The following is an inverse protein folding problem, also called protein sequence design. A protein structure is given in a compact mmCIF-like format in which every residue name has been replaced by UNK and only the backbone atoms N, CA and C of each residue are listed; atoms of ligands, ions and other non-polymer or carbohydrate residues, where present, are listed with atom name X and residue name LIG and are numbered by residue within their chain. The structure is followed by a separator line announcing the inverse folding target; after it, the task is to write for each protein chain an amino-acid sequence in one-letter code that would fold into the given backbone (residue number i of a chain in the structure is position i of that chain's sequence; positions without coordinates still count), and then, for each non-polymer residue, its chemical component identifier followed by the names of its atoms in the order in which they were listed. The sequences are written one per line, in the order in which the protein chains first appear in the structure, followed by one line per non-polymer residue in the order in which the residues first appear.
data_IF_076740040057
#
_entry.id   IF_076740040057
#
_cell.length_a   1.000
_cell.length_b   1.000
_cell.length_c   1.000
_cell.angle_alpha   90.00
_cell.angle_beta   90.00
_cell.angle_gamma   90.00
#
_symmetry.space_group_name_H-M   'P 1'
#
loop_
_entity.id
_entity.type
_entity.pdbx_description
1 polymer ?
#
# COMPACT_ATOMS: atom_id res chain seq x y z
N UNK A 1 27.10 2.65 4.26
CA UNK A 1 26.30 3.18 5.47
C UNK A 1 25.08 4.23 5.23
N UNK A 2 23.89 3.30 4.94
CA UNK A 2 22.71 4.96 4.73
C UNK A 2 22.86 5.22 6.14
N UNK A 3 22.92 6.50 5.74
CA UNK A 3 22.87 7.69 7.20
C UNK A 3 21.32 7.86 7.64
N UNK A 4 21.62 6.78 8.67
CA UNK A 4 20.29 6.79 9.47
C UNK A 4 19.58 8.34 10.33
N UNK A 5 20.53 9.35 9.78
CA UNK A 5 19.83 11.00 10.37
C UNK A 5 19.99 11.48 9.14
N UNK A 6 18.60 11.48 8.47
CA UNK A 6 17.93 12.54 7.89
C UNK A 6 19.03 14.14 7.96
N UNK A 7 19.40 14.78 7.15
CA UNK A 7 20.01 15.98 7.25
C UNK A 7 19.10 16.70 7.95
N UNK A 8 19.14 17.33 8.72
CA UNK A 8 17.65 18.67 8.85
C UNK A 8 17.22 19.39 8.21
N UNK A 9 17.69 19.99 7.10
CA UNK A 9 17.64 20.59 6.32
C UNK A 9 16.33 19.75 4.79
N UNK A 10 16.83 18.59 4.77
CA UNK A 10 16.58 17.28 4.16
C UNK A 10 14.95 16.97 4.46
N UNK A 11 15.00 16.65 5.63
CA UNK A 11 13.85 16.73 6.54
C UNK A 11 12.84 18.11 6.41
N UNK A 12 12.99 18.90 6.12
CA UNK A 12 12.54 20.41 6.43
C UNK A 12 12.02 20.08 4.94
N UNK A 13 12.93 19.91 3.84
CA UNK A 13 12.20 19.82 2.33
C UNK A 13 10.71 18.86 2.18
N UNK A 14 11.41 17.49 3.13
CA UNK A 14 10.08 16.50 2.83
C UNK A 14 8.82 17.21 3.45
N UNK A 15 8.77 17.81 4.69
CA UNK A 15 7.82 18.23 5.77
C UNK A 15 7.25 19.16 4.85
N UNK A 16 7.79 20.21 3.91
CA UNK A 16 7.05 21.42 3.03
C UNK A 16 6.83 20.54 1.89
N UNK A 17 7.00 19.20 1.54
CA UNK A 17 6.78 18.77 0.26
C UNK A 17 5.23 18.07 0.60
N UNK A 18 5.05 17.62 1.62
CA UNK A 18 3.92 16.68 2.18
C UNK A 18 2.64 17.98 2.94
N UNK A 19 3.26 18.76 3.23
CA UNK A 19 2.06 20.35 3.30
C UNK A 19 1.54 20.47 2.33
N UNK A 20 2.55 20.83 1.36
CA UNK A 20 2.10 21.57 0.13
C UNK A 20 1.10 20.58 -0.56
N UNK A 21 1.31 19.44 -0.57
CA UNK A 21 0.66 18.51 -1.13
C UNK A 21 -0.74 18.15 -0.52
N UNK A 22 -1.17 17.94 1.13
CA UNK A 22 -1.83 17.93 1.73
C UNK A 22 -3.01 19.01 1.07
N UNK A 23 -2.22 20.05 1.16
CA UNK A 23 -3.33 21.67 1.25
C UNK A 23 -3.61 20.86 -0.56
N UNK A 24 -3.15 20.98 -1.21
CA UNK A 24 -2.95 21.17 -2.79
C UNK A 24 -4.71 19.93 -2.25
N UNK A 25 -4.38 18.88 -1.97
CA UNK A 25 -5.95 18.31 -1.99
C UNK A 25 -6.94 18.35 -1.27
N UNK A 26 -6.78 19.59 -0.02
CA UNK A 26 -8.00 19.87 0.36
C UNK A 26 -8.54 21.13 -0.41
N UNK A 27 -7.51 21.88 -1.20
CA UNK A 27 -7.93 22.84 -2.08
C UNK A 27 -8.96 22.54 -2.68
N UNK A 28 -8.29 21.29 -3.88
CA UNK A 28 -9.06 20.73 -4.68
C UNK A 28 -10.74 20.12 -4.43
N UNK A 29 -10.60 19.74 -3.67
CA UNK A 29 -11.86 19.13 -2.92
C UNK A 29 -12.39 20.39 -2.65
N UNK A 30 -12.13 21.73 -2.06
CA UNK A 30 -12.65 22.49 -1.61
C UNK A 30 -13.50 22.11 -0.29
N UNK A 31 -12.13 22.05 0.50
CA UNK A 31 -13.15 21.39 1.79
C UNK A 31 -12.03 21.71 3.06
N UNK A 32 -12.09 21.85 4.27
CA UNK A 32 -11.44 22.54 5.54
C UNK A 32 -11.47 21.12 6.38
N UNK A 33 -10.61 20.65 6.39
CA UNK A 33 -10.36 19.24 7.39
C UNK A 33 -10.32 19.87 9.00
N UNK A 34 -10.89 18.92 9.71
CA UNK A 34 -10.29 18.82 11.17
C UNK A 34 -8.75 18.11 11.21
N UNK A 35 -7.44 18.19 11.74
CA UNK A 35 -6.37 17.00 11.50
C UNK A 35 -6.91 16.52 13.31
N UNK A 36 -6.30 15.49 13.43
CA UNK A 36 -6.29 14.70 14.25
C UNK A 36 -4.50 13.84 14.04
N UNK A 37 -3.43 13.64 14.27
CA UNK A 37 -2.48 12.43 14.18
C UNK A 37 -2.35 11.74 15.23
N UNK A 38 -1.49 11.06 15.17
CA UNK A 38 -0.59 9.50 15.89
C UNK A 38 0.00 10.14 16.99
N UNK A 39 -0.52 9.88 18.31
CA UNK A 39 0.79 11.03 19.38
C UNK A 39 1.67 10.00 19.68
N UNK A 40 1.93 8.72 19.29
CA UNK A 40 3.46 8.36 19.27
C UNK A 40 4.49 8.77 17.77
N UNK A 41 3.86 9.39 17.01
CA UNK A 41 5.06 9.94 15.95
C UNK A 41 5.15 11.47 16.07
N UNK A 42 6.50 11.82 16.24
CA UNK A 42 6.75 13.50 16.23
C UNK A 42 6.53 13.38 15.04
N UNK A 43 6.99 12.94 13.37
CA UNK A 43 7.15 12.91 12.43
C UNK A 43 6.01 13.27 12.30
N UNK A 44 4.63 12.97 12.64
CA UNK A 44 3.09 12.82 12.07
C UNK A 44 2.47 14.21 13.13
N UNK A 45 2.75 14.37 14.18
CA UNK A 45 2.89 15.74 15.09
C UNK A 45 3.10 16.89 14.41
N UNK A 46 4.60 16.74 13.84
CA UNK A 46 4.95 17.68 12.84
C UNK A 46 4.23 18.02 11.60
N UNK A 47 4.14 17.41 10.82
CA UNK A 47 3.23 17.51 9.54
C UNK A 47 1.84 17.72 10.07
N UNK A 48 1.24 17.30 10.68
CA UNK A 48 -0.10 17.78 11.30
C UNK A 48 -0.08 19.60 11.65
N UNK A 49 1.38 19.76 12.44
CA UNK A 49 1.21 20.67 13.02
C UNK A 49 1.54 22.01 11.56
N UNK A 50 2.34 21.80 11.15
CA UNK A 50 2.64 22.62 9.56
C UNK A 50 1.49 22.64 9.10
N UNK A 51 0.90 22.12 8.91
CA UNK A 51 -0.85 22.02 7.87
C UNK A 51 -1.28 22.65 8.76
N UNK A 52 -1.76 22.24 10.24
CA UNK A 52 -2.59 23.00 10.64
C UNK A 52 -2.40 24.91 10.31
N UNK A 53 -1.04 25.00 10.61
CA UNK A 53 -0.41 26.39 10.32
C UNK A 53 -0.59 26.91 9.41
N UNK A 54 -0.19 25.89 8.12
CA UNK A 54 -0.29 26.17 6.69
C UNK A 54 -1.60 27.09 6.49
N UNK A 55 -2.82 26.17 6.75
CA UNK A 55 -4.37 26.18 6.81
C UNK A 55 -4.95 27.13 7.23
N UNK A 56 -4.56 27.84 8.74
CA UNK A 56 -4.93 28.77 9.27
C UNK A 56 -4.27 30.18 8.89
N UNK A 57 -3.13 30.44 8.15
CA UNK A 57 -2.19 31.38 7.65
C UNK A 57 -3.26 31.71 6.05
N UNK A 58 -3.73 30.63 5.41
CA UNK A 58 -4.20 30.57 4.45
C UNK A 58 -5.57 31.36 4.50
N UNK A 59 -5.97 31.11 5.93
CA UNK A 59 -7.46 31.48 6.12
C UNK A 59 -7.74 32.43 7.01
N UNK A 60 -6.58 32.98 7.56
CA UNK A 60 -5.99 34.31 8.25
C UNK A 60 -6.09 35.66 7.85
N UNK A 61 -5.22 35.42 6.84
CA UNK A 61 -5.17 36.47 5.55
C UNK A 61 -5.98 36.89 5.04
N UNK A 62 -7.22 36.80 5.16
CA UNK A 62 -8.70 37.60 4.76
C UNK A 62 -8.89 38.58 5.59
N UNK A 63 -8.12 38.71 7.28
CA UNK A 63 -8.19 40.05 7.70
C UNK A 63 -6.73 40.64 8.12
N UNK A 64 -6.52 41.87 7.54
CA UNK A 64 -5.76 42.91 7.95
C UNK A 64 -4.98 42.47 9.42
N UNK A 65 -4.13 41.86 9.46
CA UNK A 65 -3.02 41.42 10.52
C UNK A 65 -1.67 41.17 10.58
N UNK A 66 -0.71 42.36 10.49
CA UNK A 66 0.93 42.23 10.51
C UNK A 66 1.46 41.15 10.99
N UNK A 67 2.25 40.33 10.63
CA UNK A 67 3.55 39.42 11.80
C UNK A 67 4.98 39.93 11.70
N UNK A 68 5.71 39.40 12.39
CA UNK A 68 6.99 40.02 12.20
C UNK A 68 7.73 39.14 11.02
N UNK A 69 8.77 39.24 10.11
CA UNK A 69 8.93 39.11 9.02
C UNK A 69 10.24 38.53 9.40
N UNK A 70 10.58 37.16 10.31
CA UNK A 70 11.81 36.67 10.54
C UNK A 70 11.92 35.35 10.02
N UNK A 71 11.04 34.68 8.72
CA UNK A 71 11.06 33.30 8.80
C UNK A 71 10.72 33.32 7.07
N UNK A 72 11.74 33.47 6.04
CA UNK A 72 11.90 33.82 4.64
C UNK A 72 10.85 32.70 4.08
N UNK A 73 10.52 31.81 4.44
CA UNK A 73 10.04 30.41 3.86
C UNK A 73 8.66 30.73 4.08
N UNK A 74 7.60 31.18 4.52
CA UNK A 74 6.34 32.04 4.49
C UNK A 74 5.99 33.21 3.40
N UNK A 75 7.22 33.40 2.13
CA UNK A 75 6.37 34.17 1.39
C UNK A 75 5.39 33.62 0.37
N UNK A 76 5.41 32.12 -0.02
CA UNK A 76 4.29 31.41 -0.78
C UNK A 76 2.86 31.84 -0.16
N UNK A 77 3.03 31.59 0.73
CA UNK A 77 1.55 31.69 2.10
C UNK A 77 1.31 33.25 1.86
N UNK A 78 2.05 34.68 2.07
CA UNK A 78 1.71 36.04 2.01
C UNK A 78 1.00 36.69 0.57
N UNK A 79 0.72 35.24 -0.34
CA UNK A 79 0.26 36.14 -1.51
C UNK A 79 -1.44 35.72 -1.99
N UNK A 80 -1.81 34.91 -0.99
CA UNK A 80 -3.03 34.10 -1.14
C UNK A 80 -4.05 34.12 -0.37
N UNK A 81 -4.30 34.97 0.19
CA UNK A 81 -5.39 35.14 1.14
C UNK A 81 -6.65 34.52 0.88
N UNK A 82 -7.27 33.79 1.59
CA UNK A 82 -8.69 33.75 1.83
C UNK A 82 -9.07 32.16 1.09
N UNK A 83 -7.76 31.12 0.63
CA UNK A 83 -8.07 30.17 -0.09
C UNK A 83 -8.82 29.01 0.40
N UNK A 84 -9.02 29.19 1.74
CA UNK A 84 -9.90 27.57 2.47
C UNK A 84 -11.01 28.59 2.93
N UNK A 85 -11.30 29.99 2.64
CA UNK A 85 -12.96 30.00 3.25
C UNK A 85 -13.56 29.55 2.58
N UNK A 86 -13.94 28.41 2.52
CA UNK A 86 -15.26 27.54 1.86
C UNK A 86 -16.58 27.78 2.75
N UNK A 87 -17.57 27.28 2.16
CA UNK A 87 -18.67 27.17 3.20
C UNK A 87 -18.54 26.23 4.15
N UNK A 88 -18.65 26.63 5.65
CA UNK A 88 -19.61 25.50 6.26
C UNK A 88 -20.24 24.67 5.86
N UNK A 89 -20.01 23.09 6.16
CA UNK A 89 -20.84 22.37 5.74
C UNK A 89 -20.88 21.57 6.95
N UNK A 90 -21.88 20.58 6.96
CA UNK A 90 -22.79 20.04 8.20
C UNK A 90 -21.89 18.85 8.49
N UNK A 91 -21.05 18.33 8.15
CA UNK A 91 -19.43 17.30 8.32
C UNK A 91 -18.70 18.19 7.90
N UNK A 92 -17.56 17.88 9.10
CA UNK A 92 -16.34 18.45 8.74
C UNK A 92 -15.48 17.28 8.08
N UNK A 93 -14.42 17.66 7.26
CA UNK A 93 -14.01 16.30 6.61
C UNK A 93 -12.41 16.20 7.54
N UNK A 94 -11.90 14.72 7.66
CA UNK A 94 -11.17 14.57 8.81
C UNK A 94 -9.71 13.92 8.02
N UNK A 95 -8.92 14.77 8.42
CA UNK A 95 -7.17 14.80 8.14
C UNK A 95 -6.66 13.50 9.08
N UNK A 96 -6.47 12.52 8.80
CA UNK A 96 -5.58 11.68 9.55
C UNK A 96 -4.18 11.25 9.02
N UNK A 97 -3.36 11.81 10.13
CA UNK A 97 -1.72 12.30 10.26
C UNK A 97 -1.41 10.36 10.70
N UNK A 98 -0.82 9.51 10.30
CA UNK A 98 -0.73 8.10 10.65
C UNK A 98 0.71 7.70 10.40
N UNK A 99 1.61 7.57 11.34
CA UNK A 99 3.61 6.69 10.61
C UNK A 99 2.64 5.67 10.73
N UNK A 100 3.61 4.76 9.21
CA UNK A 100 3.83 4.12 8.75
C UNK A 100 4.48 2.91 9.85
N UNK A 101 5.25 3.56 10.61
CA UNK A 101 6.03 2.70 12.06
C UNK A 101 4.89 1.95 13.09
N UNK A 102 3.79 2.41 12.71
CA UNK A 102 2.62 1.46 13.91
C UNK A 102 2.40 0.24 13.21
N UNK A 103 2.36 0.05 11.97
CA UNK A 103 2.10 -1.26 10.73
C UNK A 103 2.93 -1.66 10.30
N UNK A 104 4.30 -1.93 10.11
CA UNK A 104 5.76 -2.29 9.27
C UNK A 104 5.08 -3.74 8.06
N UNK A 105 3.77 -4.45 9.00
CA UNK A 105 2.81 -5.41 7.93
C UNK A 105 2.94 -5.34 6.98
N UNK A 106 1.36 -4.59 6.79
CA UNK A 106 1.01 -3.99 5.80
C UNK A 106 2.06 -3.30 4.24
N UNK A 107 3.25 -3.03 4.30
CA UNK A 107 3.87 -3.03 3.25
C UNK A 107 5.04 -4.22 2.87
N UNK A 108 4.51 -5.13 3.79
CA UNK A 108 5.82 -6.48 3.38
C UNK A 108 4.99 -7.68 2.74
N UNK A 109 4.03 -7.14 2.63
CA UNK A 109 2.74 -8.23 1.62
C UNK A 109 2.46 -7.34 0.41
N UNK A 110 2.61 -6.42 0.17
CA UNK A 110 2.58 -5.44 -1.09
C UNK A 110 3.96 -5.71 -1.80
N UNK A 111 3.65 -7.22 -3.14
CA UNK A 111 4.12 -7.73 -4.24
C UNK A 111 4.04 -6.74 -5.38
N UNK A 112 3.56 -5.88 -5.57
CA UNK A 112 3.32 -4.89 -6.74
C UNK A 112 4.10 -4.02 -7.43
N UNK A 113 4.99 -4.68 -8.11
CA UNK A 113 5.67 -3.99 -9.17
C UNK A 113 5.18 -2.89 -9.55
N UNK A 114 3.80 -2.63 -9.40
CA UNK A 114 3.31 -1.25 -10.14
C UNK A 114 3.85 0.36 -10.04
N UNK A 115 3.96 1.02 -10.69
CA UNK A 115 4.55 2.20 -11.18
C UNK A 115 3.68 3.03 -12.00
N UNK A 116 3.37 4.01 -11.22
CA UNK A 116 2.56 5.28 -12.30
C UNK A 116 1.51 4.73 -12.26
N UNK A 117 0.76 3.54 -11.71
CA UNK A 117 -0.09 2.55 -12.72
C UNK A 117 0.11 1.37 -14.09
N UNK A 118 1.43 1.50 -14.14
CA UNK A 118 2.11 0.92 -14.82
C UNK A 118 2.93 -0.35 -14.14
N UNK A 119 2.22 -2.01 -15.08
CA UNK A 119 3.54 -2.75 -15.01
C UNK A 119 4.10 -3.09 -15.90
N UNK A 120 5.72 -3.69 -15.41
CA UNK A 120 6.67 -4.05 -16.50
C UNK A 120 6.28 -5.80 -16.73
N UNK A 121 6.03 -6.56 -17.40
CA UNK A 121 5.88 -7.34 -17.51
C UNK A 121 7.04 -8.16 -17.55
N UNK A 122 8.16 -7.65 -17.86
CA UNK A 122 9.66 -8.12 -18.27
C UNK A 122 10.71 -8.21 -17.12
N UNK A 123 9.69 -7.47 -15.61
CA UNK A 123 10.56 -7.53 -14.68
C UNK A 123 9.50 -9.12 -13.78
N UNK A 124 8.42 -9.59 -14.53
CA UNK A 124 7.48 -10.37 -13.92
C UNK A 124 7.70 -11.97 -14.45
N UNK A 125 8.38 -12.08 -15.63
CA UNK A 125 8.45 -13.34 -16.84
C UNK A 125 9.64 -13.11 -17.18
N UNK A 126 9.85 -14.69 -18.17
CA UNK A 126 11.19 -14.70 -18.95
C UNK A 126 10.64 -14.16 -20.65
N UNK A 127 9.57 -13.20 -20.85
CA UNK A 127 9.64 -12.33 -22.06
C UNK A 127 10.91 -11.99 -22.67
N UNK A 128 11.30 -11.76 -24.08
CA UNK A 128 12.40 -11.18 -25.01
C UNK A 128 12.77 -9.54 -24.24
N UNK A 129 13.44 -9.32 -24.68
CA UNK A 129 13.63 -7.91 -24.18
C UNK A 129 13.46 -7.01 -25.09
N UNK A 130 13.27 -7.48 -26.11
CA UNK A 130 12.58 -6.53 -27.50
C UNK A 130 11.35 -6.56 -27.79
N UNK A 131 10.24 -6.77 -27.09
CA UNK A 131 8.85 -6.63 -26.90
C UNK A 131 8.58 -6.16 -25.47
N UNK A 132 8.16 -4.63 -25.28
CA UNK A 132 7.73 -3.99 -24.45
C UNK A 132 6.61 -4.02 -24.08
N UNK A 133 6.10 -4.90 -23.32
CA UNK A 133 4.84 -4.29 -22.64
C UNK A 133 4.48 -3.89 -21.40
N UNK A 134 4.72 -2.21 -21.61
CA UNK A 134 4.12 -1.93 -20.75
C UNK A 134 2.91 -1.95 -20.43
N UNK A 135 1.84 -2.63 -18.94
CA UNK A 135 0.48 -2.53 -19.13
C UNK A 135 0.20 -1.27 -18.34
N UNK A 136 -0.90 -0.87 -18.51
CA UNK A 136 -1.84 -0.05 -18.05
C UNK A 136 -2.88 -0.32 -16.70
N UNK A 137 -2.99 0.02 -15.74
CA UNK A 137 -3.78 -0.86 -15.08
C UNK A 137 -4.56 0.96 -14.45
N UNK A 138 -5.74 1.26 -14.89
CA UNK A 138 -6.46 1.77 -14.56
C UNK A 138 -7.82 2.03 -13.99
N UNK A 139 -8.75 1.92 -13.37
CA UNK A 139 -10.07 1.69 -12.95
C UNK A 139 -10.92 2.55 -13.23
N UNK A 140 -10.50 3.70 -13.85
CA UNK A 140 -11.11 4.59 -15.12
C UNK A 140 -11.59 4.23 -16.08
N UNK A 141 -10.40 3.79 -16.50
CA UNK A 141 -10.25 2.84 -18.17
C UNK A 141 -10.89 2.11 -18.47
N UNK A 142 -10.77 0.84 -17.16
CA UNK A 142 -10.63 -0.60 -17.28
C UNK A 142 -11.79 -1.17 -16.68
N UNK A 143 -12.97 -1.48 -16.90
CA UNK A 143 -14.23 -2.24 -16.43
C UNK A 143 -13.91 -3.54 -15.58
N UNK A 144 -13.11 -4.28 -15.96
CA UNK A 144 -12.84 -5.03 -15.87
C UNK A 144 -11.76 -5.24 -14.05
N UNK A 145 -10.97 -4.42 -14.62
CA UNK A 145 -10.13 -4.17 -13.19
C UNK A 145 -10.70 -3.58 -11.98
N UNK A 146 -11.67 -2.40 -12.43
CA UNK A 146 -12.21 -1.54 -11.63
C UNK A 146 -13.40 -2.53 -10.71
N UNK A 147 -13.68 -3.55 -11.43
CA UNK A 147 -14.60 -4.50 -10.66
C UNK A 147 -13.63 -5.44 -9.87
N UNK A 148 -12.62 -6.19 -10.27
CA UNK A 148 -11.85 -6.98 -9.65
C UNK A 148 -10.43 -6.72 -8.88
N UNK A 149 -10.34 -5.27 -8.65
CA UNK A 149 -9.22 -5.14 -8.01
C UNK A 149 -8.57 -5.15 -6.84
N UNK A 150 -10.14 -5.41 -5.76
CA UNK A 150 -9.97 -5.61 -4.70
C UNK A 150 -10.50 -7.31 -4.32
N UNK A 151 -10.55 -8.66 -5.63
CA UNK A 151 -11.11 -9.27 -4.94
C UNK A 151 -9.73 -10.68 -4.82
N UNK A 152 -10.10 -11.73 -4.60
CA UNK A 152 -9.09 -12.72 -3.77
C UNK A 152 -8.74 -13.15 -5.27
N UNK A 153 -7.44 -14.23 -4.94
CA UNK A 153 -6.96 -14.85 -6.15
C UNK A 153 -7.87 -15.58 -6.88
N UNK A 154 -8.92 -16.65 -6.06
CA UNK A 154 -9.46 -17.25 -6.34
C UNK A 154 -10.27 -17.01 -7.30
N UNK A 155 -11.02 -15.89 -6.98
CA UNK A 155 -12.38 -15.37 -7.85
C UNK A 155 -11.74 -14.97 -8.73
N UNK A 156 -10.48 -14.07 -9.05
CA UNK A 156 -9.63 -13.24 -9.73
C UNK A 156 -9.86 -14.41 -10.81
N UNK A 157 -9.26 -16.14 -10.57
CA UNK A 157 -8.72 -16.74 -11.92
C UNK A 157 -10.45 -17.14 -12.33
N UNK A 158 -11.75 -17.13 -11.75
CA UNK A 158 -13.01 -17.46 -12.35
C UNK A 158 -13.63 -16.85 -13.36
N UNK A 159 -13.19 -15.22 -13.09
CA UNK A 159 -13.77 -13.95 -13.77
C UNK A 159 -12.93 -13.31 -14.35
N UNK A 160 -11.55 -14.23 -14.95
CA UNK A 160 -11.42 -14.29 -16.10
C UNK A 160 -11.72 -14.78 -16.76
N UNK A 161 -11.41 -16.52 -16.75
CA UNK A 161 -11.88 -17.47 -17.44
C UNK A 161 -13.46 -17.48 -18.01
N UNK A 162 -14.14 -16.39 -16.95
CA UNK A 162 -15.84 -15.88 -17.45
C UNK A 162 -15.54 -15.19 -18.71
N UNK A 163 -14.20 -14.01 -18.09
CA UNK A 163 -14.28 -12.78 -19.41
C UNK A 163 -13.73 -14.05 -20.96
N UNK A 164 -12.86 -15.01 -20.81
CA UNK A 164 -12.30 -16.26 -21.90
C UNK A 164 -13.46 -16.55 -22.18
N UNK A 165 -14.25 -17.15 -21.62
CA UNK A 165 -15.46 -17.75 -22.16
C UNK A 165 -16.53 -16.76 -23.18
N UNK A 166 -16.81 -15.32 -22.45
CA UNK A 166 -17.82 -14.71 -23.15
C UNK A 166 -17.14 -14.20 -24.33
N UNK A 167 -15.87 -14.11 -24.52
CA UNK A 167 -15.07 -13.69 -25.96
C UNK A 167 -15.41 -14.72 -26.58
N UNK A 168 -14.58 -15.90 -26.17
CA UNK A 168 -15.71 -17.24 -27.15
C UNK A 168 -16.19 -17.36 -27.45
N UNK A 169 -17.78 -17.24 -27.12
CA UNK A 169 -19.19 -17.13 -27.37
C UNK A 169 -19.13 -16.07 -28.22
N UNK A 170 -18.52 -15.17 -28.25
CA UNK A 170 -19.28 -13.85 -29.89
C UNK A 170 -17.62 -14.21 -31.28
N UNK A 171 -16.86 -14.99 -30.22
CA UNK A 171 -16.07 -15.45 -31.81
C UNK A 171 -16.63 -17.05 -32.18
N UNK A 172 -17.44 -18.03 -31.49
CA UNK A 172 -17.77 -18.69 -31.86
C UNK A 172 -18.82 -19.05 -32.79
N UNK A 173 -19.51 -17.84 -32.98
CA UNK A 173 -20.59 -17.39 -34.19
C UNK A 173 -19.99 -17.44 -35.23
N UNK A 174 -18.79 -16.88 -35.91
CA UNK A 174 -17.26 -16.73 -36.15
C UNK A 174 -16.31 -18.11 -36.76
N UNK A 175 -15.44 -18.12 -35.37
CA UNK A 175 -14.39 -19.38 -35.40
C UNK A 175 -14.33 -19.83 -34.18
N UNK A 176 -13.54 -20.72 -33.97
CA UNK A 176 -13.06 -21.88 -32.65
C UNK A 176 -11.92 -20.98 -32.31
N UNK A 177 -11.56 -20.75 -31.47
CA UNK A 177 -10.48 -20.16 -30.46
C UNK A 177 -10.13 -20.37 -29.50
N UNK A 178 -9.30 -20.40 -29.29
CA UNK A 178 -8.29 -21.75 -28.03
C UNK A 178 -7.37 -20.69 -27.47
N UNK A 179 -6.52 -20.32 -28.16
CA UNK A 179 -5.34 -19.61 -27.40
C UNK A 179 -5.56 -17.78 -28.07
N UNK A 180 -4.45 -16.88 -27.21
CA UNK A 180 -4.33 -15.80 -27.79
C UNK A 180 -3.89 -15.44 -28.64
N UNK A 181 -2.85 -16.27 -29.32
CA UNK A 181 -3.06 -15.78 -30.47
C UNK A 181 -3.74 -16.05 -31.80
N UNK A 182 -4.74 -16.92 -31.66
CA UNK A 182 -6.16 -17.12 -32.55
C UNK A 182 -6.70 -16.50 -32.40
N UNK A 183 -6.88 -15.48 -30.78
CA UNK A 183 -7.91 -14.28 -30.79
C UNK A 183 -7.50 -13.16 -31.29
N UNK A 184 -6.12 -12.69 -31.73
CA UNK A 184 -5.12 -11.76 -32.44
C UNK A 184 -5.57 -11.95 -34.55
N UNK A 185 -5.53 -13.37 -34.70
CA UNK A 185 -5.98 -13.50 -35.77
C UNK A 185 -7.18 -13.35 -35.96
N UNK A 186 -8.06 -13.68 -35.21
CA UNK A 186 -9.85 -13.30 -35.36
C UNK A 186 -10.43 -11.93 -35.36
N UNK A 187 -8.99 -10.60 -34.55
CA UNK A 187 -9.05 -9.74 -34.62
C UNK A 187 -8.96 -8.87 -35.96
N UNK A 188 -7.60 -9.32 -36.53
CA UNK A 188 -7.60 -8.84 -37.71
C UNK A 188 -8.53 -9.28 -38.79
N UNK A 189 -9.73 -10.39 -38.83
CA UNK A 189 -10.74 -10.33 -39.62
C UNK A 189 -12.44 -9.68 -39.21
N UNK A 190 -11.81 -8.99 -37.72
CA UNK A 190 -13.08 -8.27 -37.36
C UNK A 190 -12.44 -7.34 -36.30
N UNK A 191 -11.98 -5.71 -36.82
CA UNK A 191 -11.66 -4.62 -35.98
C UNK A 191 -12.45 -4.61 -34.92
N UNK A 192 -13.80 -4.67 -34.93
CA UNK A 192 -14.64 -4.13 -33.80
C UNK A 192 -14.50 -5.30 -32.59
N UNK A 193 -14.08 -5.80 -32.28
CA UNK A 193 -13.72 -6.72 -31.07
C UNK A 193 -12.36 -6.51 -30.99
N UNK A 194 -10.94 -5.63 -31.23
CA UNK A 194 -9.93 -5.06 -31.07
C UNK A 194 -9.77 -4.87 -29.25
N UNK A 195 -10.82 -3.86 -29.07
CA UNK A 195 -10.63 -3.25 -27.26
C UNK A 195 -10.97 -4.81 -26.53
N UNK A 196 -12.00 -5.36 -27.15
CA UNK A 196 -12.22 -6.64 -26.60
C UNK A 196 -11.37 -7.44 -25.97
N UNK A 197 -10.83 -7.86 -27.40
CA UNK A 197 -9.44 -8.68 -27.56
C UNK A 197 -8.18 -7.87 -26.77
N UNK A 198 -8.13 -7.17 -26.41
CA UNK A 198 -6.73 -6.61 -25.79
C UNK A 198 -6.86 -6.63 -24.40
N UNK A 199 -8.22 -6.45 -23.45
CA UNK A 199 -8.32 -6.53 -22.15
C UNK A 199 -8.54 -7.93 -21.98
N UNK A 200 -8.88 -8.77 -22.66
CA UNK A 200 -8.86 -10.63 -22.28
C UNK A 200 -7.68 -10.91 -22.40
N UNK A 201 -6.51 -10.63 -23.56
CA UNK A 201 -5.25 -10.58 -23.81
C UNK A 201 -4.59 -10.21 -22.47
N UNK A 202 -4.45 -9.00 -22.19
CA UNK A 202 -4.37 -7.94 -21.42
C UNK A 202 -4.18 -8.86 -19.40
N UNK A 203 -5.23 -8.88 -19.13
CA UNK A 203 -5.39 -9.20 -18.01
C UNK A 203 -5.62 -11.00 -17.74
N UNK A 204 -5.76 -11.83 -18.51
CA UNK A 204 -4.62 -13.37 -18.97
C UNK A 204 -3.34 -13.16 -18.64
N UNK A 205 -2.76 -12.46 -19.09
CA UNK A 205 -1.10 -12.37 -19.39
C UNK A 205 -0.96 -12.14 -18.10
N UNK A 206 -1.48 -11.32 -17.21
CA UNK A 206 -1.09 -10.72 -15.86
C UNK A 206 -1.23 -12.05 -14.56
N UNK A 207 -2.73 -12.23 -15.04
CA UNK A 207 -3.10 -13.15 -14.15
C UNK A 207 -2.06 -14.38 -14.43
N UNK A 208 -1.61 -15.33 -15.50
CA UNK A 208 -0.84 -16.40 -15.67
C UNK A 208 0.95 -15.68 -15.25
N UNK A 209 1.33 -14.49 -15.42
CA UNK A 209 2.65 -14.35 -14.62
C UNK A 209 2.56 -14.33 -13.41
N UNK A 210 1.26 -13.61 -12.95
CA UNK A 210 1.57 -13.99 -10.97
C UNK A 210 1.26 -15.39 -10.38
N UNK A 211 0.58 -16.58 -11.66
CA UNK A 211 0.20 -17.47 -11.21
C UNK A 211 1.88 -18.48 -11.08
N UNK A 212 2.48 -17.50 -12.24
CA UNK A 212 3.87 -18.30 -12.23
C UNK A 212 4.90 -17.72 -10.90
N UNK A 213 5.01 -16.55 -10.64
CA UNK A 213 5.54 -15.83 -9.60
C UNK A 213 4.98 -16.88 -8.15
N UNK A 214 3.66 -16.97 -8.08
CA UNK A 214 3.31 -17.54 -6.81
C UNK A 214 3.94 -19.11 -6.67
N UNK A 215 3.96 -19.83 -8.08
CA UNK A 215 4.57 -21.30 -7.99
C UNK A 215 6.17 -21.09 -7.64
N UNK A 216 7.09 -20.01 -8.62
CA UNK A 216 7.88 -20.45 -8.53
C UNK A 216 8.74 -19.48 -7.25
N UNK A 217 8.18 -19.02 -6.65
CA UNK A 217 8.63 -18.10 -5.60
C UNK A 217 7.84 -19.22 -3.84
N UNK A 218 6.92 -20.19 -4.21
CA UNK A 218 6.42 -21.01 -3.31
C UNK A 218 5.76 -20.07 -2.59
N UNK A 219 4.93 -19.24 -2.58
CA UNK A 219 4.36 -18.02 -1.81
C UNK A 219 2.79 -18.76 -0.68
N UNK A 220 2.91 -19.59 -0.95
CA UNK A 220 1.84 -20.61 -0.22
C UNK A 220 2.26 -21.44 0.75
N UNK A 221 3.65 -21.78 1.07
CA UNK A 221 4.45 -22.75 2.13
C UNK A 221 4.28 -21.73 2.90
N UNK A 222 4.41 -22.52 4.40
CA UNK A 222 4.55 -22.22 5.65
C UNK A 222 5.86 -21.55 5.90
N UNK A 223 5.82 -20.73 6.66
CA UNK A 223 7.18 -19.81 7.17
C UNK A 223 8.63 -20.43 7.34
N UNK A 224 8.33 -21.31 8.19
CA UNK A 224 9.77 -21.98 8.86
C UNK A 224 10.24 -22.88 7.67
N UNK A 225 9.06 -23.63 6.69
CA UNK A 225 9.87 -24.42 5.46
C UNK A 225 10.85 -23.67 4.30
N UNK A 226 9.65 -22.52 4.44
CA UNK A 226 10.63 -21.53 3.40
C UNK A 226 12.19 -20.72 3.61
N UNK A 227 12.23 -20.87 4.91
CA UNK A 227 13.52 -20.51 5.24
C UNK A 227 14.59 -21.63 5.01
N UNK A 228 14.37 -22.50 4.96
CA UNK A 228 15.50 -23.76 4.25
C UNK A 228 15.06 -24.02 2.81
N UNK A 229 14.23 -23.36 2.45
CA UNK A 229 13.45 -23.61 1.33
C UNK A 229 15.10 -22.77 -0.35
N UNK A 230 15.39 -22.87 -0.92
CA UNK A 230 16.17 -22.43 -2.09
C UNK A 230 15.72 -22.21 -3.15
N UNK A 231 14.75 -21.75 -3.37
CA UNK A 231 14.21 -21.32 -4.54
C UNK A 231 13.25 -20.19 -3.84
N UNK A 232 13.23 -19.94 -2.37
CA UNK A 232 12.90 -18.33 -2.18
C UNK A 232 13.64 -17.36 -2.89
N UNK A 233 13.03 -16.44 -2.84
CA UNK A 233 14.06 -15.33 -3.06
C UNK A 233 14.77 -14.40 -2.09
N UNK A 234 15.98 -13.87 -2.14
CA UNK A 234 16.65 -13.34 -1.15
C UNK A 234 15.86 -12.26 -0.36
N UNK A 235 14.71 -11.21 -0.87
CA UNK A 235 13.78 -9.88 -0.43
C UNK A 235 12.58 -11.06 0.01
N UNK A 236 12.11 -12.06 0.27
CA UNK A 236 11.05 -12.63 0.44
C UNK A 236 11.35 -13.19 1.91
N UNK A 237 12.69 -14.00 1.89
CA UNK A 237 13.50 -14.38 3.31
C UNK A 237 13.76 -13.47 4.43
N UNK A 238 14.21 -12.10 3.45
CA UNK A 238 14.16 -10.58 4.26
C UNK A 238 12.83 -10.28 5.09
N UNK A 239 11.65 -10.50 4.45
CA UNK A 239 10.44 -10.32 4.38
C UNK A 239 10.14 -11.16 6.08
N UNK A 240 10.29 -12.24 5.95
CA UNK A 240 9.99 -13.41 6.83
C UNK A 240 10.63 -13.45 8.20
N UNK A 241 11.85 -12.81 8.10
CA UNK A 241 12.90 -12.81 9.05
C UNK A 241 12.45 -11.34 9.66
N UNK A 242 11.62 -10.42 9.28
CA UNK A 242 11.51 -9.11 9.40
C UNK A 242 10.37 -9.34 9.93
N UNK A 243 9.52 -10.08 9.83
CA UNK A 243 7.72 -10.67 10.25
C UNK A 243 7.96 -11.31 11.61
N UNK A 244 8.96 -11.98 11.67
CA UNK A 244 9.57 -13.01 12.44
C UNK A 244 9.64 -12.52 13.92
N UNK A 245 10.83 -11.27 13.34
CA UNK A 245 11.57 -10.58 14.15
C UNK A 245 10.23 -9.50 15.26
N UNK A 246 9.43 -8.90 14.40
CA UNK A 246 7.94 -8.49 15.31
C UNK A 246 7.29 -8.92 15.68
N UNK A 247 6.97 -10.13 15.16
CA UNK A 247 6.00 -11.09 15.86
C UNK A 247 6.62 -11.62 17.40
N UNK A 248 7.92 -12.00 17.45
CA UNK A 248 8.78 -12.68 18.50
C UNK A 248 9.61 -11.80 19.57
N UNK A 249 9.75 -10.32 19.08
CA UNK A 249 10.66 -9.36 19.49
C UNK A 249 11.30 -9.66 21.02
N UNK A 250 9.81 -9.90 21.80
CA UNK A 250 10.45 -10.67 23.24
C UNK A 250 10.17 -11.61 23.92
N UNK A 251 10.46 -13.04 22.70
CA UNK A 251 9.66 -13.81 23.44
C UNK A 251 11.38 -14.90 22.94
N UNK A 252 12.17 -15.18 22.15
CA UNK A 252 13.12 -16.00 21.95
C UNK A 252 14.31 -15.17 20.70
N UNK A 253 15.38 -14.68 21.85
CA UNK A 253 16.13 -13.96 21.34
C UNK A 253 17.65 -14.50 20.38
N UNK A 254 17.54 -15.77 21.24
CA UNK A 254 18.58 -16.56 20.14
C UNK A 254 18.37 -17.48 19.41
N UNK A 255 17.04 -17.46 19.41
CA UNK A 255 16.43 -18.08 17.61
C UNK A 255 16.70 -16.92 17.07
N UNK A 256 16.26 -15.58 16.88
CA UNK A 256 16.26 -14.28 16.03
C UNK A 256 17.32 -14.51 15.84
N UNK A 257 18.51 -14.39 16.36
CA UNK A 257 20.16 -14.05 16.06
C UNK A 257 20.44 -15.37 15.25
N UNK A 258 20.08 -16.52 15.57
CA UNK A 258 20.29 -17.53 14.13
C UNK A 258 19.65 -17.43 12.94
N UNK A 259 18.56 -16.75 13.36
CA UNK A 259 17.78 -16.36 12.08
C UNK A 259 18.34 -15.43 11.04
N UNK A 260 19.05 -14.29 11.82
CA UNK A 260 19.77 -13.66 11.14
C UNK A 260 21.16 -13.52 11.02
N UNK A 261 22.07 -14.79 11.32
CA UNK A 261 23.13 -15.38 10.96
C UNK A 261 23.14 -16.05 9.74
N UNK A 262 21.86 -16.38 9.89
CA UNK A 262 21.28 -17.82 8.57
C UNK A 262 21.04 -16.43 6.95
N UNK A 263 20.51 -15.79 7.44
CA UNK A 263 19.83 -14.45 6.32
C UNK A 263 21.32 -13.85 5.94
N UNK A 264 22.37 -13.38 6.82
CA UNK A 264 23.45 -13.07 6.19
C UNK A 264 24.82 -14.39 5.64
N UNK A 265 24.30 -15.18 5.77
CA UNK A 265 25.15 -15.86 5.12
C UNK A 265 24.68 -16.98 3.90
N UNK A 266 23.72 -16.04 3.95
CA UNK A 266 22.86 -16.59 2.13
C UNK A 266 22.46 -15.48 1.39
N UNK A 267 22.91 -14.27 1.64
CA UNK A 267 22.67 -13.03 1.00
C UNK A 267 23.45 -12.05 1.42
N UNK A 268 24.59 -11.46 0.52
CA UNK A 268 25.44 -10.68 0.68
C UNK A 268 24.90 -8.92 0.57
N UNK A 269 23.89 -9.30 0.11
CA UNK A 269 23.10 -8.11 -0.92
C UNK A 269 22.09 -7.27 0.71
N UNK A 270 21.19 -8.42 1.70
CA UNK A 270 20.71 -7.71 3.21
C UNK A 270 20.84 -7.83 4.39
N UNK A 271 21.96 -7.03 4.45
CA UNK A 271 22.39 -6.97 5.99
C UNK A 271 21.68 -7.40 7.14
N UNK A 272 22.01 -7.89 7.60
CA UNK A 272 21.33 -8.15 8.89
C UNK A 272 21.00 -7.00 9.86
N UNK A 273 21.62 -5.76 9.85
CA UNK A 273 21.10 -4.27 10.50
C UNK A 273 19.93 -3.54 9.79
N UNK A 274 19.37 -4.32 8.75
CA UNK A 274 17.90 -3.98 8.06
C UNK A 274 17.11 -4.23 9.41
N UNK A 275 17.12 -5.45 9.69
CA UNK A 275 16.29 -5.99 10.03
C UNK A 275 16.24 -5.49 11.96
N UNK A 276 17.32 -4.94 12.24
CA UNK A 276 18.28 -4.47 13.41
C UNK A 276 17.04 -2.94 13.75
N UNK A 277 17.64 -2.11 12.36
CA UNK A 277 16.60 -1.19 12.28
C UNK A 277 15.20 -0.63 12.08
N UNK A 278 14.53 -2.13 11.41
CA UNK A 278 13.30 -2.45 11.70
C UNK A 278 12.48 -2.13 13.16
N UNK A 279 13.45 -3.46 13.58
CA UNK A 279 12.94 -3.32 15.27
C UNK A 279 13.12 -2.18 16.22
N UNK A 280 14.78 -1.13 16.00
CA UNK A 280 14.85 0.05 16.28
C UNK A 280 13.79 0.73 15.96
N UNK A 281 13.17 1.23 14.97
CA UNK A 281 12.01 2.13 14.39
C UNK A 281 10.96 1.10 15.04
N UNK A 282 9.86 0.23 14.89
CA UNK A 282 8.88 -0.11 14.57
C UNK A 282 8.28 -1.55 15.93
N UNK A 283 9.64 -1.37 16.91
CA UNK A 283 9.36 -2.25 18.33
C UNK A 283 8.03 -2.03 18.91
N UNK A 284 7.56 -3.21 19.24
CA UNK A 284 6.39 -3.07 20.30
C UNK A 284 6.57 -2.25 21.20
N UNK A 285 7.20 -1.37 21.70
CA UNK A 285 7.00 0.04 22.77
C UNK A 285 7.41 1.26 21.75
N UNK A 286 7.24 1.67 20.69
CA UNK A 286 7.22 2.68 19.53
C UNK A 286 5.59 2.51 19.21
N UNK A 287 4.97 1.34 19.03
CA UNK A 287 4.12 1.46 18.37
C UNK A 287 2.75 1.47 19.32
N UNK A 288 2.17 2.25 18.71
CA UNK A 288 0.62 2.40 19.83
C UNK A 288 -0.66 1.45 20.09
N UNK A 289 -0.50 0.16 18.96
CA UNK A 289 -0.92 -0.96 19.15
C UNK A 289 -0.50 -2.15 19.02
N UNK A 290 -1.62 -3.44 19.91
CA UNK A 290 -0.97 -4.29 19.76
C UNK A 290 -0.94 -5.14 17.25
N UNK A 291 0.14 -5.02 16.91
CA UNK A 291 0.05 -5.13 15.39
C UNK A 291 -0.40 -6.85 15.42
N UNK A 292 -0.27 -7.88 16.38
CA UNK A 292 -0.41 -8.81 16.32
C UNK A 292 -1.55 -9.62 17.35
N UNK A 293 -2.40 -8.42 17.70
CA UNK A 293 -3.44 -8.72 18.22
C UNK A 293 -3.61 -9.64 19.77
N UNK A 294 -1.99 -9.86 19.97
CA UNK A 294 -1.54 -11.54 20.76
C UNK A 294 -1.83 -10.98 22.36
N UNK A 295 -1.94 -9.76 22.92
CA UNK A 295 -1.21 -8.96 24.12
C UNK A 295 -3.10 -8.90 24.91
N UNK A 296 -3.95 -8.81 24.44
CA UNK A 296 -4.55 -8.20 24.57
C UNK A 296 -6.27 -9.71 25.09
N UNK A 297 -6.30 -10.13 25.49
CA UNK A 297 -7.59 -11.32 25.66
C UNK A 297 -8.95 -10.67 24.97
N UNK A 298 -8.99 -9.43 25.21
CA UNK A 298 -10.13 -8.44 25.26
C UNK A 298 -10.39 -8.16 23.31
N UNK A 299 -9.03 -8.33 22.99
CA UNK A 299 -9.04 -8.33 21.35
C UNK A 299 -9.15 -9.68 20.72
N UNK A 300 -8.52 -9.84 21.30
CA UNK A 300 -8.66 -12.01 20.84
C UNK A 300 -10.52 -11.86 21.20
N UNK A 301 -11.04 -11.56 21.91
CA UNK A 301 -12.54 -12.05 21.84
C UNK A 301 -13.32 -11.10 21.41
N UNK A 302 -12.97 -9.88 20.54
CA UNK A 302 -13.80 -8.89 19.98
C UNK A 302 -13.12 -9.62 18.41
N UNK A 303 -12.10 -9.77 18.12
CA UNK A 303 -12.02 -10.13 16.50
C UNK A 303 -12.27 -11.85 16.54
N UNK A 304 -12.61 -12.69 17.49
CA UNK A 304 -13.19 -13.46 17.38
C UNK A 304 -15.04 -13.54 17.17
N UNK A 305 -15.24 -12.25 18.09
CA UNK A 305 -16.88 -11.96 17.69
C UNK A 305 -17.12 -10.99 16.32
N UNK A 306 -16.17 -11.10 15.92
CA UNK A 306 -16.14 -10.07 14.50
C UNK A 306 -16.10 -11.18 13.58
N UNK A 307 -15.00 -12.75 13.93
CA UNK A 307 -15.17 -13.68 12.58
C UNK A 307 -15.98 -14.37 12.52
N UNK A 308 -17.22 -14.14 11.80
CA UNK A 308 -18.07 -14.98 11.04
C UNK A 308 -18.57 -14.86 9.95
N UNK A 309 -18.07 -13.62 8.95
CA UNK A 309 -18.37 -13.26 7.96
C UNK A 309 -17.78 -12.56 6.45
N UNK A 310 -16.49 -12.74 6.42
CA UNK A 310 -15.59 -12.34 5.60
C UNK A 310 -14.18 -13.39 5.59
N UNK A 311 -13.41 -13.99 6.34
CA UNK A 311 -12.10 -14.91 5.70
C UNK A 311 -12.49 -16.03 5.99
N UNK A 312 -12.46 -16.95 4.84
CA UNK A 312 -12.54 -18.38 4.74
C UNK A 312 -11.22 -18.56 4.55
N UNK A 313 -10.55 -17.54 3.73
CA UNK A 313 -9.05 -18.05 3.33
C UNK A 313 -7.90 -17.65 4.67
N UNK A 314 -7.23 -18.49 4.40
CA UNK A 314 -6.13 -18.97 5.53
C UNK A 314 -4.87 -17.94 4.58
N UNK A 315 -4.89 -17.22 3.36
CA UNK A 315 -3.74 -16.20 3.13
C UNK A 315 -4.18 -14.85 3.27
N UNK A 316 -5.47 -14.31 3.83
CA UNK A 316 -5.78 -12.99 3.97
C UNK A 316 -6.83 -13.33 5.31
N UNK A 317 -5.20 -13.30 6.18
CA UNK A 317 -6.38 -13.54 7.46
C UNK A 317 -5.74 -12.20 8.26
N UNK A 318 -4.72 -11.43 7.87
CA UNK A 318 -4.15 -10.37 8.39
C UNK A 318 -4.51 -8.84 7.86
N UNK A 319 -5.56 -8.15 9.21
CA UNK A 319 -6.35 -6.97 9.00
C UNK A 319 -5.12 -6.22 9.31
N UNK A 320 -5.41 -4.75 8.80
CA UNK A 320 -4.13 -3.76 8.85
C UNK A 320 -4.76 -2.94 9.93
N UNK A 321 -3.91 -2.46 11.09
CA UNK A 321 -4.48 -1.34 11.79
C UNK A 321 -5.19 -0.22 11.80
N UNK A 322 -5.01 0.27 10.37
CA UNK A 322 -5.14 1.27 9.61
C UNK A 322 -7.21 1.18 9.37
N UNK A 323 -7.61 -0.45 9.08
CA UNK A 323 -8.93 -0.62 8.96
C UNK A 323 -9.41 -0.25 10.70
N UNK A 324 -8.94 -0.48 11.78
CA UNK A 324 -9.71 -0.80 12.99
C UNK A 324 -9.62 0.85 13.26
N UNK A 325 -8.60 1.46 13.17
CA UNK A 325 -8.69 3.39 12.87
C UNK A 325 -9.99 3.77 12.28
N UNK A 326 -10.56 3.40 10.87
CA UNK A 326 -11.18 3.84 10.47
C UNK A 326 -12.49 3.20 10.87
N UNK A 327 -12.65 2.11 11.55
CA UNK A 327 -13.83 1.85 12.04
C UNK A 327 -14.11 2.34 13.13
N UNK A 328 -13.05 2.79 14.07
CA UNK A 328 -13.21 3.54 15.39
C UNK A 328 -14.06 4.53 15.32
N UNK A 329 -12.90 5.51 14.08
CA UNK A 329 -13.47 6.93 13.63
C UNK A 329 -14.87 6.55 12.95
N UNK A 330 -15.37 5.24 12.24
CA UNK A 330 -16.89 5.74 12.11
C UNK A 330 -18.22 5.85 13.15
N UNK A 331 -17.37 5.02 14.49
CA UNK A 331 -18.20 4.59 15.35
C UNK A 331 -17.97 5.66 16.21
N UNK A 332 -17.22 7.04 15.95
CA UNK A 332 -16.81 8.07 17.14
C UNK A 332 -16.35 7.58 18.32
N UNK A 333 -15.44 6.69 18.33
CA UNK A 333 -15.13 5.67 19.52
C UNK A 333 -13.24 6.11 19.50
N UNK A 334 -12.65 6.79 18.22
CA UNK A 334 -11.44 7.12 18.33
C UNK A 334 -10.95 7.86 19.05
N UNK A 335 -10.17 7.30 20.52
CA UNK A 335 -9.49 8.13 21.47
C UNK A 335 -9.01 8.83 20.95
N UNK A 336 -8.81 10.13 21.93
CA UNK A 336 -7.92 11.62 21.82
C UNK A 336 -6.29 11.29 22.42
N UNK A 337 -5.94 10.05 22.71
CA UNK A 337 -5.43 9.63 23.24
C UNK A 337 -3.96 8.71 22.03
N UNK A 338 -4.96 8.15 21.13
CA UNK A 338 -4.25 7.37 20.18
C UNK A 338 -3.79 8.86 19.08
#
# INVERSE_FOLDING_TARGET
MIPAVVDPSGLQRYSDRVVDGIAAVFLALKRRPVIRYQRTSDTAKRIAHETAVSVKLWNKFSKNISFPANESHKLMYQHESGLFDFRRTESSPLLLVIDRRDDPIAQSVDISGLQDNKVDLRAIGSLSKDQQVEVVLSSEQDAFFKSNMYENFGDIGMNIKRMVDDFQQVAKSNQNIQTVEDMARFVDNYPEYKKMQGNVSKHVTLVTEMSKLVEARKLMLAVTDLLNNENVSEIDRLRLVMLYALRYEKENPVQLMQLFNKLASRSPKYKPGLVQFLLKQASVEKRTGDLFGNRDLMNIARNMARGLKGVENVYTQHQPLLFQTMESITRGRLRDVD
#
